data_IF_193083788190
#
_entry.id   IF_193083788190
#
_cell.length_a   1.000
_cell.length_b   1.000
_cell.length_c   1.000
_cell.angle_alpha   90.00
_cell.angle_beta   90.00
_cell.angle_gamma   90.00
#
_symmetry.space_group_name_H-M   'P 1'
#
loop_
_entity.id
_entity.type
_entity.pdbx_description
1 polymer ?
#
# COMPACT_ATOMS: atom_id res chain seq x y z
N UNK A 1 -28.30 72.78 -28.73
CA UNK A 1 -26.22 73.18 -28.89
C UNK A 1 -26.20 71.49 -29.18
N UNK A 2 -26.34 72.14 -30.47
CA UNK A 2 -25.67 70.66 -31.31
C UNK A 2 -24.58 70.40 -31.36
N UNK A 3 -23.94 68.90 -31.25
CA UNK A 3 -22.79 68.53 -31.16
C UNK A 3 -22.39 67.47 -32.38
N UNK A 4 -22.32 68.02 -34.17
CA UNK A 4 -21.86 67.54 -34.75
C UNK A 4 -20.67 66.26 -34.37
N UNK A 5 -20.89 65.39 -35.28
CA UNK A 5 -18.94 64.70 -35.47
C UNK A 5 -19.69 64.15 -36.98
N UNK A 6 -18.20 63.81 -37.20
CA UNK A 6 -18.40 63.65 -38.83
C UNK A 6 -18.37 62.14 -39.14
N UNK A 7 -18.87 61.50 -40.42
CA UNK A 7 -18.33 60.25 -41.41
C UNK A 7 -17.05 60.33 -41.72
N UNK A 8 -16.46 59.29 -41.77
CA UNK A 8 -15.03 59.13 -42.78
C UNK A 8 -15.60 57.92 -42.71
N UNK A 9 -16.02 57.86 -44.27
CA UNK A 9 -15.91 56.41 -45.48
C UNK A 9 -14.56 56.65 -46.31
N UNK A 10 -14.30 54.87 -46.44
CA UNK A 10 -14.17 54.31 -47.91
C UNK A 10 -12.27 54.16 -47.68
N UNK A 11 -11.34 53.21 -48.01
CA UNK A 11 -10.67 52.47 -49.04
C UNK A 11 -9.77 51.22 -48.55
N UNK A 12 -9.51 50.31 -48.55
CA UNK A 12 -8.23 49.75 -49.58
C UNK A 12 -7.39 49.07 -48.86
N UNK A 13 -7.37 47.85 -48.65
CA UNK A 13 -5.92 47.27 -48.92
C UNK A 13 -6.20 45.33 -48.45
N UNK A 14 -6.32 44.87 -49.66
CA UNK A 14 -6.00 43.60 -49.65
C UNK A 14 -4.66 42.95 -49.57
N UNK A 15 -4.21 43.00 -47.91
CA UNK A 15 -2.98 42.18 -47.11
C UNK A 15 -3.05 40.53 -47.46
N UNK A 16 -2.55 40.45 -48.79
CA UNK A 16 -1.51 39.12 -48.22
C UNK A 16 -0.74 39.07 -47.44
N UNK A 17 -1.48 38.25 -45.84
CA UNK A 17 -0.31 38.25 -45.20
C UNK A 17 0.36 36.73 -45.28
N UNK A 18 1.20 36.61 -45.19
CA UNK A 18 2.13 35.14 -45.52
C UNK A 18 1.48 34.17 -44.19
N UNK A 19 1.00 32.75 -44.79
CA UNK A 19 1.01 31.62 -44.29
C UNK A 19 2.80 31.55 -43.42
N UNK A 20 2.82 31.29 -42.05
CA UNK A 20 3.14 30.91 -41.16
C UNK A 20 4.01 29.39 -41.52
N UNK A 21 5.53 29.44 -41.60
CA UNK A 21 6.12 28.54 -41.73
C UNK A 21 6.08 27.51 -40.95
N UNK A 22 5.09 26.42 -40.82
CA UNK A 22 5.17 25.25 -39.65
C UNK A 22 6.41 24.93 -39.54
N UNK A 23 7.18 25.16 -38.43
CA UNK A 23 8.29 24.78 -38.44
C UNK A 23 8.10 23.51 -37.80
N UNK A 24 8.12 22.27 -38.29
CA UNK A 24 8.10 20.85 -37.96
C UNK A 24 9.48 20.95 -36.90
N UNK A 25 9.29 20.68 -35.42
CA UNK A 25 10.35 19.90 -34.81
C UNK A 25 10.67 18.57 -35.28
N UNK A 26 12.47 18.24 -35.89
CA UNK A 26 12.52 17.13 -36.15
C UNK A 26 12.25 16.03 -34.97
N UNK A 27 11.83 14.83 -35.53
CA UNK A 27 11.79 14.00 -34.44
C UNK A 27 13.44 13.86 -33.77
N UNK A 28 13.26 14.13 -32.57
CA UNK A 28 14.38 13.17 -31.82
C UNK A 28 14.29 11.76 -31.94
N UNK A 29 15.51 11.34 -33.10
CA UNK A 29 15.73 10.07 -32.67
C UNK A 29 16.14 9.79 -30.98
N UNK A 30 14.64 8.55 -30.74
CA UNK A 30 14.88 7.85 -29.54
C UNK A 30 15.94 6.77 -29.87
N UNK A 31 17.07 7.09 -29.61
CA UNK A 31 18.40 6.22 -29.66
C UNK A 31 17.93 4.85 -28.65
N UNK A 32 18.14 3.92 -29.07
CA UNK A 32 17.40 2.79 -28.84
C UNK A 32 18.83 2.60 -27.43
N UNK A 33 18.61 2.43 -26.18
CA UNK A 33 19.73 1.58 -25.61
C UNK A 33 19.63 0.31 -25.56
N UNK A 34 20.83 -0.26 -25.62
CA UNK A 34 20.88 -1.41 -25.35
C UNK A 34 20.83 -2.21 -23.93
N UNK A 35 20.25 -3.07 -24.19
CA UNK A 35 19.96 -4.38 -23.37
C UNK A 35 21.37 -5.24 -22.79
N UNK A 36 21.66 -4.64 -21.73
CA UNK A 36 22.85 -5.26 -21.36
C UNK A 36 22.28 -6.53 -20.37
N UNK A 37 22.98 -7.23 -19.69
CA UNK A 37 22.42 -8.20 -19.45
C UNK A 37 22.47 -8.18 -17.78
N UNK A 38 21.66 -8.37 -16.96
CA UNK A 38 21.36 -8.15 -15.57
C UNK A 38 22.14 -9.60 -14.85
N UNK A 39 22.95 -9.17 -14.33
CA UNK A 39 23.61 -10.32 -13.68
C UNK A 39 22.62 -10.87 -12.50
N UNK A 40 21.95 -11.90 -12.45
CA UNK A 40 21.68 -13.11 -11.60
C UNK A 40 22.25 -13.00 -10.90
N UNK A 41 22.33 -12.25 -9.45
CA UNK A 41 23.08 -12.68 -8.01
C UNK A 41 22.10 -13.06 -7.70
N UNK A 42 22.16 -14.95 -7.72
CA UNK A 42 21.18 -16.20 -6.59
C UNK A 42 22.06 -15.25 -5.21
N UNK A 43 21.18 -14.85 -4.22
CA UNK A 43 21.15 -14.83 -2.81
C UNK A 43 20.13 -15.95 -2.32
N UNK A 44 21.00 -17.29 -2.52
CA UNK A 44 20.53 -18.31 -1.96
C UNK A 44 20.39 -18.38 -0.24
N UNK A 45 20.09 -17.86 0.47
CA UNK A 45 19.73 -17.90 2.00
C UNK A 45 18.81 -18.40 2.72
N UNK A 46 18.60 -19.79 2.70
CA UNK A 46 18.81 -21.10 3.59
C UNK A 46 17.50 -20.67 4.52
N UNK A 47 16.49 -20.98 3.92
CA UNK A 47 15.40 -21.76 5.35
C UNK A 47 15.76 -22.70 6.16
N UNK A 48 16.91 -22.71 6.93
CA UNK A 48 17.11 -23.84 7.58
C UNK A 48 16.41 -24.30 8.69
N UNK A 49 14.95 -25.13 8.71
CA UNK A 49 14.17 -25.15 9.58
C UNK A 49 15.12 -26.72 10.22
N UNK A 50 14.51 -26.55 11.70
CA UNK A 50 15.21 -27.16 12.50
C UNK A 50 14.48 -28.92 12.33
N UNK A 51 15.75 -29.67 11.19
CA UNK A 51 15.33 -31.18 11.77
C UNK A 51 15.55 -31.67 12.38
N UNK A 52 14.10 -31.98 13.05
CA UNK A 52 13.70 -33.13 14.50
C UNK A 52 14.42 -34.67 13.85
N UNK A 53 15.59 -35.05 13.96
CA UNK A 53 15.52 -36.45 13.94
C UNK A 53 15.35 -36.91 15.25
N UNK A 54 14.68 -38.01 14.87
CA UNK A 54 14.80 -39.26 15.77
C UNK A 54 13.55 -40.05 15.05
N UNK A 55 13.75 -41.45 14.96
CA UNK A 55 14.33 -42.60 15.69
C UNK A 55 12.95 -43.30 15.99
N UNK A 56 12.52 -43.83 15.34
CA UNK A 56 11.28 -44.81 16.18
C UNK A 56 12.45 -46.22 16.75
N UNK A 57 11.71 -46.35 18.05
CA UNK A 57 11.19 -47.57 18.53
C UNK A 57 9.68 -47.68 18.90
N UNK A 58 9.48 -49.34 18.23
CA UNK A 58 8.57 -49.85 19.29
C UNK A 58 7.66 -49.45 19.45
N UNK A 59 6.15 -49.87 19.45
CA UNK A 59 5.37 -50.40 20.08
C UNK A 59 5.59 -51.01 21.11
N UNK A 60 4.82 -50.67 22.34
CA UNK A 60 4.34 -51.84 23.08
C UNK A 60 3.84 -51.02 24.42
N UNK A 61 3.00 -50.65 24.50
CA UNK A 61 2.53 -49.98 26.28
C UNK A 61 1.11 -49.93 26.37
N UNK A 62 1.08 -51.16 27.13
CA UNK A 62 -0.68 -51.20 27.47
C UNK A 62 -1.27 -49.85 28.56
N UNK A 63 -2.02 -49.44 28.60
CA UNK A 63 -3.02 -48.95 29.85
C UNK A 63 -1.83 -48.38 30.39
N UNK A 64 -2.68 -47.07 30.40
CA UNK A 64 -2.98 -45.59 32.07
C UNK A 64 -2.87 -44.50 31.61
N UNK A 65 -4.44 -44.47 30.71
CA UNK A 65 -4.52 -43.26 29.87
C UNK A 65 -5.42 -42.47 30.24
N UNK A 66 -5.69 -41.85 31.68
CA UNK A 66 -6.27 -40.13 32.12
C UNK A 66 -5.52 -39.30 32.81
N UNK A 67 -4.69 -39.49 33.27
CA UNK A 67 -3.65 -39.20 33.97
C UNK A 67 -2.70 -37.77 33.67
N UNK A 68 -2.80 -38.14 31.79
CA UNK A 68 -2.25 -36.88 30.96
C UNK A 68 -2.85 -35.87 30.65
N UNK A 69 -4.03 -36.18 30.54
CA UNK A 69 -4.80 -35.11 30.27
C UNK A 69 -5.32 -34.13 31.30
N UNK A 70 -5.52 -34.27 32.38
CA UNK A 70 -5.21 -33.30 33.44
C UNK A 70 -4.14 -31.98 33.44
N UNK A 71 -2.66 -32.86 33.05
CA UNK A 71 -1.66 -31.80 33.46
C UNK A 71 -1.77 -30.73 32.52
N UNK A 72 -1.75 -31.44 31.34
CA UNK A 72 -2.13 -30.88 29.74
C UNK A 72 -2.87 -29.49 30.23
N UNK A 73 -3.77 -29.31 30.64
CA UNK A 73 -4.94 -28.01 30.53
C UNK A 73 -4.74 -27.11 32.11
N UNK A 74 -3.87 -27.37 33.51
CA UNK A 74 -3.22 -27.00 34.01
C UNK A 74 -2.25 -26.46 33.31
N UNK A 75 -1.43 -26.97 32.74
CA UNK A 75 -0.07 -25.76 31.75
C UNK A 75 -0.67 -25.18 30.85
N UNK A 76 -1.69 -25.14 30.40
CA UNK A 76 -2.02 -24.29 29.23
C UNK A 76 -2.66 -22.99 30.07
N UNK A 77 -3.11 -23.13 31.44
CA UNK A 77 -4.12 -22.20 32.14
C UNK A 77 -2.94 -20.97 32.66
N UNK A 78 -1.98 -21.95 32.99
CA UNK A 78 -0.64 -21.26 33.31
C UNK A 78 0.49 -20.57 32.05
N UNK A 79 0.39 -20.54 31.05
CA UNK A 79 1.05 -19.68 29.62
C UNK A 79 0.06 -18.81 29.92
N UNK A 80 1.06 -17.50 31.20
CA UNK A 80 0.72 -16.58 30.98
C UNK A 80 0.94 -15.95 29.42
N UNK A 81 0.21 -15.52 28.84
CA UNK A 81 0.44 -14.97 27.31
C UNK A 81 1.41 -13.68 27.41
N UNK A 82 1.50 -12.86 29.02
CA UNK A 82 2.64 -11.61 28.72
C UNK A 82 3.65 -12.23 29.31
N UNK A 83 4.12 -13.17 29.89
CA UNK A 83 5.44 -14.01 29.74
C UNK A 83 5.95 -14.80 28.78
N UNK A 84 4.91 -15.13 27.71
CA UNK A 84 5.36 -16.02 26.62
C UNK A 84 6.26 -14.43 25.60
N UNK A 85 5.06 -13.26 25.42
CA UNK A 85 5.34 -12.43 24.64
C UNK A 85 6.63 -11.35 25.29
N UNK A 86 6.87 -11.83 26.55
CA UNK A 86 8.13 -10.98 27.08
C UNK A 86 9.06 -11.54 26.86
N UNK A 87 9.16 -13.04 27.14
CA UNK A 87 10.40 -14.26 26.82
C UNK A 87 10.85 -13.70 24.95
N UNK A 88 9.75 -13.89 24.37
CA UNK A 88 10.15 -13.54 23.06
C UNK A 88 11.00 -12.16 22.59
N UNK A 89 10.48 -11.15 23.27
CA UNK A 89 10.88 -9.84 22.96
C UNK A 89 12.20 -9.77 23.79
N UNK A 90 12.23 -9.79 25.18
CA UNK A 90 14.03 -10.28 25.34
C UNK A 90 14.89 -11.16 24.46
N UNK A 91 14.47 -12.27 24.37
CA UNK A 91 15.16 -13.01 23.21
C UNK A 91 15.43 -11.64 21.87
N UNK A 92 14.15 -11.50 21.24
CA UNK A 92 14.47 -10.82 20.23
C UNK A 92 15.66 -9.60 20.27
N UNK A 93 15.38 -9.01 21.72
CA UNK A 93 16.85 -7.78 22.03
C UNK A 93 18.26 -8.54 22.37
N UNK A 94 17.94 -9.76 22.67
CA UNK A 94 19.53 -10.09 23.33
C UNK A 94 20.07 -10.99 22.11
N UNK A 95 19.40 -11.28 20.49
CA UNK A 95 19.55 -11.68 19.29
C UNK A 95 20.20 -10.93 18.46
N UNK A 96 19.38 -9.55 18.20
CA UNK A 96 19.43 -8.40 17.05
C UNK A 96 19.34 -7.02 17.73
N UNK A 97 19.91 -6.86 18.79
CA UNK A 97 20.26 -5.26 19.27
C UNK A 97 20.14 -4.18 18.57
N UNK A 98 21.41 -4.76 17.11
CA UNK A 98 21.24 -3.56 16.68
C UNK A 98 20.12 -3.01 15.43
N UNK A 99 19.16 -3.94 15.55
CA UNK A 99 18.79 -3.75 14.43
C UNK A 99 17.21 -3.18 15.23
N UNK A 100 17.25 -3.93 16.64
CA UNK A 100 16.08 -3.19 17.25
C UNK A 100 16.41 -1.91 17.78
N UNK A 101 17.63 -1.46 17.91
CA UNK A 101 18.53 -0.15 18.27
C UNK A 101 17.83 1.04 17.00
N UNK A 102 18.34 0.77 15.43
CA UNK A 102 17.61 1.09 14.14
C UNK A 102 16.27 1.25 14.12
N UNK A 103 15.49 0.31 14.40
CA UNK A 103 14.08 0.16 14.91
C UNK A 103 13.32 1.06 15.76
N UNK A 104 13.88 1.13 16.44
CA UNK A 104 13.28 2.18 17.75
C UNK A 104 13.66 3.87 17.39
N UNK A 105 15.19 3.71 16.69
CA UNK A 105 15.54 5.08 16.50
C UNK A 105 14.68 5.61 15.56
N UNK A 106 14.43 4.42 14.28
CA UNK A 106 13.32 4.68 13.43
C UNK A 106 11.80 5.27 13.29
N UNK A 107 11.75 4.86 14.74
CA UNK A 107 10.37 5.24 15.42
C UNK A 107 10.29 6.65 16.23
N UNK A 108 11.81 7.19 16.88
CA UNK A 108 11.63 7.66 17.70
C UNK A 108 11.67 9.04 16.63
N UNK A 109 12.23 9.11 15.19
CA UNK A 109 11.98 10.36 14.65
C UNK A 109 10.71 10.39 14.10
N UNK A 110 9.92 9.02 13.34
CA UNK A 110 8.73 9.05 13.40
C UNK A 110 7.79 10.47 13.59
N UNK A 111 8.36 9.71 15.25
CA UNK A 111 7.01 10.24 16.21
C UNK A 111 7.56 12.46 16.52
N UNK A 112 9.12 12.19 16.77
CA UNK A 112 9.89 13.52 17.21
C UNK A 112 10.13 14.13 15.83
N UNK A 113 10.39 13.68 14.97
CA UNK A 113 10.94 14.97 14.04
C UNK A 113 9.81 16.15 13.69
N UNK A 114 10.48 17.26 14.04
CA UNK A 114 9.05 18.13 13.88
C UNK A 114 9.80 19.40 12.80
N UNK A 115 10.73 19.22 12.45
CA UNK A 115 11.57 20.12 11.22
C UNK A 115 12.13 21.40 12.07
N UNK A 116 13.14 21.94 11.12
CA UNK A 116 13.77 23.44 12.15
C UNK A 116 12.79 24.58 11.97
N UNK A 117 12.59 25.15 13.03
CA UNK A 117 11.72 26.42 12.95
C UNK A 117 12.42 27.41 11.75
N UNK A 118 11.21 28.08 10.98
CA UNK A 118 10.89 28.94 9.66
C UNK A 118 11.53 29.93 10.45
N UNK A 119 11.73 31.17 9.85
CA UNK A 119 11.54 32.43 10.19
C UNK A 119 10.46 33.38 9.84
N UNK A 120 9.14 33.88 10.13
CA UNK A 120 8.12 34.01 9.61
C UNK A 120 7.81 34.43 8.32
N UNK A 121 8.95 35.10 8.32
CA UNK A 121 8.61 35.88 6.68
C UNK A 121 8.60 34.97 5.64
N UNK A 122 9.34 33.89 5.67
CA UNK A 122 9.38 32.49 4.81
C UNK A 122 8.74 31.68 4.93
N UNK A 123 8.03 31.29 6.02
CA UNK A 123 6.57 30.63 6.45
C UNK A 123 5.59 30.80 6.02
N UNK A 124 5.17 32.39 6.16
CA UNK A 124 4.55 33.17 5.24
C UNK A 124 3.92 33.08 3.93
N UNK A 125 5.35 33.63 2.96
CA UNK A 125 5.21 33.18 1.56
C UNK A 125 5.26 31.74 1.00
N UNK A 126 5.59 30.92 1.65
CA UNK A 126 5.36 29.18 1.11
C UNK A 126 3.89 29.14 1.73
N UNK A 127 3.32 29.73 2.99
CA UNK A 127 1.62 28.77 3.06
C UNK A 127 1.20 30.27 2.21
N UNK A 128 1.73 30.97 1.49
CA UNK A 128 0.72 31.85 0.57
C UNK A 128 0.44 31.09 -0.86
N UNK A 129 1.80 30.55 -0.97
CA UNK A 129 2.18 29.96 -2.18
C UNK A 129 1.17 28.09 -1.79
N UNK A 130 1.27 27.89 -1.27
CA UNK A 130 0.89 26.30 -0.64
C UNK A 130 -0.93 27.03 -1.17
N UNK A 131 -1.66 27.79 -0.29
CA UNK A 131 -2.90 28.36 -0.09
C UNK A 131 -3.03 28.47 -1.83
N UNK A 132 -2.63 29.14 -2.69
CA UNK A 132 -2.43 29.73 -3.96
C UNK A 132 -3.06 28.03 -5.10
N UNK A 133 -1.66 27.33 -5.05
CA UNK A 133 -1.64 26.41 -5.40
C UNK A 133 -2.60 25.30 -5.16
N UNK A 134 -3.12 24.88 -4.01
CA UNK A 134 -4.22 24.12 -3.88
C UNK A 134 -5.52 25.25 -4.05
N UNK A 135 -5.50 26.00 -4.58
CA UNK A 135 -7.03 26.28 -4.91
C UNK A 135 -6.88 26.61 -6.42
N UNK A 136 -5.46 26.69 -7.46
CA UNK A 136 -5.53 26.71 -8.34
C UNK A 136 -5.51 25.34 -9.04
N UNK A 137 -4.85 23.91 -8.27
CA UNK A 137 -5.18 22.73 -8.48
C UNK A 137 -6.94 22.02 -8.14
N UNK A 138 -7.63 22.82 -7.08
CA UNK A 138 -8.83 22.28 -7.18
C UNK A 138 -9.55 23.04 -8.35
N UNK A 139 -9.59 23.94 -8.92
CA UNK A 139 -10.31 24.36 -9.46
C UNK A 139 -9.82 24.59 -11.34
N UNK A 140 -8.82 24.29 -11.63
CA UNK A 140 -8.50 24.51 -13.36
C UNK A 140 -8.32 23.32 -13.27
N UNK A 141 -7.00 22.57 -12.19
CA UNK A 141 -6.43 20.71 -12.87
C UNK A 141 -7.91 19.90 -12.18
N UNK A 142 -8.86 20.29 -11.56
CA UNK A 142 -10.38 20.05 -11.64
C UNK A 142 -11.01 19.60 -12.96
N UNK A 143 -11.09 21.08 -13.22
CA UNK A 143 -11.45 21.26 -14.70
C UNK A 143 -11.33 20.17 -15.88
N UNK A 144 -9.74 20.61 -16.17
CA UNK A 144 -8.89 19.90 -17.02
C UNK A 144 -8.60 18.26 -16.63
N UNK A 145 -8.95 17.78 -15.60
CA UNK A 145 -8.69 16.56 -15.76
C UNK A 145 -10.77 15.63 -15.44
N UNK A 146 -11.31 16.98 -15.68
CA UNK A 146 -12.93 16.21 -15.83
C UNK A 146 -13.19 16.23 -17.52
N UNK A 147 -12.36 17.44 -17.62
CA UNK A 147 -12.54 17.44 -19.40
C UNK A 147 -11.78 16.21 -20.00
N UNK A 148 -10.46 15.78 -19.53
CA UNK A 148 -9.45 14.60 -20.22
C UNK A 148 -10.48 14.01 -19.84
N UNK A 149 -11.12 13.29 -18.94
CA UNK A 149 -12.08 11.99 -18.41
C UNK A 149 -12.87 12.42 -19.58
N UNK A 150 -13.74 13.00 -19.48
CA UNK A 150 -15.14 12.95 -20.76
C UNK A 150 -14.41 12.79 -22.49
N UNK A 151 -12.70 13.07 -22.78
CA UNK A 151 -12.70 13.20 -23.64
C UNK A 151 -12.00 11.78 -24.21
N UNK A 152 -11.69 11.17 -22.74
CA UNK A 152 -11.29 9.85 -22.99
C UNK A 152 -12.11 8.59 -22.65
N UNK A 153 -13.43 9.22 -22.19
CA UNK A 153 -14.65 8.15 -22.20
C UNK A 153 -15.11 8.23 -23.94
N UNK A 154 -14.76 9.17 -24.59
CA UNK A 154 -15.29 9.37 -26.11
C UNK A 154 -14.40 8.40 -26.74
N UNK A 155 -13.18 8.76 -26.73
CA UNK A 155 -12.21 7.95 -27.84
C UNK A 155 -12.39 6.73 -27.46
N UNK A 156 -12.48 5.82 -25.86
CA UNK A 156 -12.94 4.49 -25.89
C UNK A 156 -13.74 4.19 -26.68
N UNK A 157 -15.23 4.79 -26.26
CA UNK A 157 -16.35 4.84 -26.85
C UNK A 157 -16.06 4.62 -28.31
N UNK A 158 -15.76 5.57 -29.00
CA UNK A 158 -15.27 5.68 -30.60
C UNK A 158 -14.52 4.47 -31.14
N UNK A 159 -13.80 3.66 -29.74
CA UNK A 159 -12.99 2.60 -30.44
C UNK A 159 -13.42 1.33 -30.54
N UNK A 160 -13.54 1.35 -32.31
CA UNK A 160 -14.05 -0.10 -32.98
C UNK A 160 -13.56 -1.60 -32.10
N UNK A 161 -14.56 -2.71 -31.94
CA UNK A 161 -14.18 -3.89 -31.50
C UNK A 161 -12.33 -4.25 -32.33
N UNK A 162 -11.30 -5.46 -31.71
CA UNK A 162 -10.57 -5.00 -31.92
C UNK A 162 -8.97 -4.13 -32.47
N UNK A 163 -9.78 -3.02 -31.73
CA UNK A 163 -8.74 -1.75 -31.85
C UNK A 163 -8.78 -1.10 -33.33
N UNK A 164 -9.79 -1.16 -34.15
CA UNK A 164 -10.16 -0.72 -35.31
C UNK A 164 -10.18 0.80 -34.96
N UNK A 165 -9.45 1.79 -35.48
CA UNK A 165 -9.38 3.30 -34.86
C UNK A 165 -10.01 3.59 -36.33
N UNK A 166 -11.19 4.44 -36.96
CA UNK A 166 -11.57 5.62 -37.65
C UNK A 166 -11.02 6.91 -37.64
N UNK A 167 -11.52 7.55 -38.41
CA UNK A 167 -11.46 9.31 -38.54
C UNK A 167 -11.80 9.79 -37.49
N UNK A 168 -13.02 9.30 -36.90
CA UNK A 168 -13.67 9.93 -35.39
C UNK A 168 -12.89 9.73 -34.50
N UNK A 169 -12.32 8.05 -34.00
CA UNK A 169 -11.32 7.50 -33.38
C UNK A 169 -10.35 8.34 -33.27
N UNK A 170 -9.75 8.37 -33.98
CA UNK A 170 -8.39 9.57 -34.53
C UNK A 170 -8.56 10.84 -33.86
N UNK A 171 -9.68 11.87 -34.56
CA UNK A 171 -10.39 12.74 -33.84
C UNK A 171 -10.48 13.09 -32.43
N UNK A 172 -11.09 12.09 -31.93
CA UNK A 172 -11.37 11.47 -30.36
C UNK A 172 -10.33 11.62 -29.56
N UNK A 173 -8.99 10.49 -30.07
CA UNK A 173 -7.57 10.35 -29.87
C UNK A 173 -7.31 11.93 -29.41
N UNK A 174 -6.77 12.60 -30.60
CA UNK A 174 -6.20 14.03 -30.42
C UNK A 174 -6.65 15.16 -29.38
N UNK A 175 -8.39 15.18 -29.53
CA UNK A 175 -8.66 15.64 -28.77
C UNK A 175 -8.39 15.28 -26.78
N UNK A 176 -8.13 14.01 -26.92
CA UNK A 176 -7.60 14.02 -25.48
C UNK A 176 -6.51 13.48 -24.61
N UNK A 177 -5.35 13.53 -26.25
CA UNK A 177 -3.89 14.02 -26.51
C UNK A 177 -3.95 15.08 -25.98
N UNK A 178 -4.64 16.51 -26.65
CA UNK A 178 -4.90 17.93 -26.35
C UNK A 178 -4.95 18.02 -25.38
N UNK A 179 -6.02 17.51 -24.20
CA UNK A 179 -6.56 17.93 -22.81
C UNK A 179 -5.58 16.95 -21.92
N UNK A 180 -4.99 15.88 -22.17
CA UNK A 180 -3.68 15.33 -21.02
C UNK A 180 -2.28 16.22 -21.63
N UNK A 181 -2.24 16.79 -23.06
CA UNK A 181 -1.04 18.32 -22.53
C UNK A 181 -1.37 19.39 -21.60
N UNK A 182 -2.90 19.76 -21.83
CA UNK A 182 -2.91 20.63 -20.50
C UNK A 182 -2.86 20.65 -19.22
N UNK A 183 -3.01 19.18 -18.70
CA UNK A 183 -3.18 18.81 -17.38
C UNK A 183 -1.84 18.95 -17.04
N UNK A 184 -0.95 18.21 -17.75
CA UNK A 184 0.39 18.05 -17.67
C UNK A 184 1.09 19.47 -17.62
N UNK A 185 0.68 20.44 -18.82
CA UNK A 185 0.77 21.81 -18.36
C UNK A 185 1.04 22.59 -17.43
N UNK A 186 -0.45 22.59 -16.70
CA UNK A 186 -0.73 23.06 -15.73
C UNK A 186 0.08 22.66 -14.44
N UNK A 187 0.14 20.98 -14.30
CA UNK A 187 0.75 20.36 -13.09
C UNK A 187 2.11 21.32 -12.90
N UNK A 188 2.89 21.66 -14.07
CA UNK A 188 4.49 21.88 -13.97
C UNK A 188 4.43 23.00 -14.02
N UNK A 189 3.50 24.09 -14.18
CA UNK A 189 3.41 25.82 -13.38
C UNK A 189 3.01 25.62 -12.19
N UNK A 190 2.13 25.10 -11.35
CA UNK A 190 1.96 24.34 -9.88
C UNK A 190 3.38 23.72 -8.99
N UNK A 191 3.78 23.01 -9.90
CA UNK A 191 4.90 22.26 -9.54
C UNK A 191 5.96 23.35 -9.52
N UNK A 192 6.33 24.71 -10.44
CA UNK A 192 7.31 25.10 -10.59
C UNK A 192 7.08 26.13 -9.26
N UNK A 193 6.18 26.93 -9.49
CA UNK A 193 6.12 27.89 -8.54
C UNK A 193 6.08 27.28 -6.80
N UNK A 194 4.94 26.02 -6.71
CA UNK A 194 5.61 25.94 -5.58
C UNK A 194 7.47 25.07 -5.30
N UNK A 195 8.15 24.98 -6.00
CA UNK A 195 9.32 24.57 -6.08
C UNK A 195 9.97 25.77 -6.23
N UNK A 196 9.84 26.95 -6.30
CA UNK A 196 10.21 28.30 -5.51
C UNK A 196 9.99 28.42 -4.08
N UNK A 197 8.84 28.54 -3.79
CA UNK A 197 9.10 28.53 -1.85
C UNK A 197 9.57 27.21 -1.30
N UNK A 198 9.63 25.97 -1.73
CA UNK A 198 10.25 24.87 -1.28
C UNK A 198 11.88 25.50 -1.01
N UNK A 199 12.19 25.83 -1.94
CA UNK A 199 13.98 26.24 -1.59
C UNK A 199 14.16 27.27 -0.93
N UNK A 200 13.04 28.21 -0.50
CA UNK A 200 13.86 29.27 0.48
C UNK A 200 13.80 28.66 2.12
N UNK A 201 12.55 27.40 2.22
CA UNK A 201 12.67 26.71 3.36
C UNK A 201 13.16 25.97 3.48
N UNK A 202 14.12 25.39 2.81
CA UNK A 202 14.65 24.35 2.51
C UNK A 202 13.89 22.76 3.40
N UNK A 203 14.31 21.58 3.25
CA UNK A 203 13.84 20.11 3.67
C UNK A 203 13.58 20.13 5.12
N UNK A 204 14.45 20.46 5.84
CA UNK A 204 15.12 20.48 6.88
C UNK A 204 13.65 21.54 7.87
N UNK A 205 13.33 22.20 7.45
CA UNK A 205 12.34 22.89 7.88
C UNK A 205 11.42 22.35 8.14
N UNK A 206 10.08 22.57 9.21
CA UNK A 206 9.08 21.92 9.82
C UNK A 206 7.95 21.50 8.64
N UNK A 207 7.53 22.39 7.52
CA UNK A 207 7.51 22.61 5.94
C UNK A 207 7.63 20.97 5.51
N UNK A 208 8.88 21.19 5.32
CA UNK A 208 9.61 20.13 5.07
C UNK A 208 9.19 18.45 5.14
N UNK A 209 9.54 18.60 6.44
CA UNK A 209 9.03 17.53 7.34
C UNK A 209 7.49 17.25 7.26
N UNK A 210 6.88 17.84 7.19
CA UNK A 210 5.63 17.71 7.38
C UNK A 210 4.73 17.75 5.58
N UNK A 211 5.69 18.18 4.43
CA UNK A 211 4.87 17.30 3.29
C UNK A 211 5.22 15.78 3.60
N UNK A 212 7.20 15.74 3.85
CA UNK A 212 7.75 14.10 3.60
C UNK A 212 6.01 13.55 4.60
N UNK A 213 6.00 13.90 5.91
CA UNK A 213 5.06 13.03 6.82
C UNK A 213 3.69 12.63 5.42
N UNK A 214 2.90 13.90 4.79
CA UNK A 214 1.98 13.64 4.40
C UNK A 214 1.86 12.93 3.30
N UNK A 215 3.27 12.96 2.29
CA UNK A 215 3.42 12.08 1.51
C UNK A 215 2.94 10.72 1.93
N UNK A 216 4.03 10.33 3.42
CA UNK A 216 4.01 8.57 4.17
C UNK A 216 2.26 8.41 4.20
N UNK A 217 1.58 9.41 5.03
CA UNK A 217 0.10 8.84 5.00
C UNK A 217 -0.52 8.40 3.99
N UNK A 218 -0.23 8.86 2.92
CA UNK A 218 -0.95 9.27 1.54
C UNK A 218 -0.31 7.76 0.91
N UNK A 219 0.49 7.75 0.95
CA UNK A 219 1.31 6.60 0.87
C UNK A 219 0.16 5.30 0.89
N UNK A 220 0.79 5.85 2.25
CA UNK A 220 0.23 4.09 3.47
C UNK A 220 -1.23 4.10 3.34
N UNK A 221 -2.15 5.18 3.21
CA UNK A 221 -3.70 4.87 2.35
C UNK A 221 -4.07 3.95 1.63
N UNK A 222 -3.56 4.77 0.76
CA UNK A 222 -3.42 4.33 -0.90
C UNK A 222 -2.90 2.19 -1.03
N UNK A 223 -1.87 1.80 0.20
CA UNK A 223 -1.59 0.81 0.14
C UNK A 223 -2.66 0.14 0.85
N UNK A 224 -3.41 0.48 1.94
CA UNK A 224 -4.51 0.15 2.52
C UNK A 224 -5.76 -0.36 1.74
N UNK A 225 -6.15 1.09 0.69
CA UNK A 225 -6.75 0.87 -0.20
C UNK A 225 -7.15 -0.09 -1.22
N UNK A 226 -5.36 -0.25 -1.53
CA UNK A 226 -4.95 -1.59 -2.57
C UNK A 226 -5.53 -2.68 -1.91
N UNK A 227 -4.89 -3.14 -0.80
CA UNK A 227 -4.95 -4.42 -0.42
C UNK A 227 -6.91 -4.66 0.17
N UNK A 228 -7.55 -3.56 0.17
CA UNK A 228 -9.14 -3.62 0.25
C UNK A 228 -9.97 -4.04 -0.69
N UNK A 229 -9.25 -2.96 -1.86
CA UNK A 229 -9.94 -3.67 -3.15
C UNK A 229 -9.54 -5.22 -3.78
N UNK A 230 -8.60 -5.56 -3.81
CA UNK A 230 -7.68 -6.59 -3.67
C UNK A 230 -8.88 -7.83 -2.94
N UNK A 231 -8.38 -7.30 -1.91
CA UNK A 231 -9.92 -8.73 -1.18
C UNK A 231 -11.29 -8.63 -1.42
N UNK A 232 -11.11 -7.47 -1.40
CA UNK A 232 -13.16 -7.74 -2.46
C UNK A 232 -13.00 -8.07 -3.43
N UNK A 233 -12.45 -8.35 -4.64
CA UNK A 233 -12.26 -8.67 -5.43
C UNK A 233 -11.80 -10.71 -5.23
N UNK A 234 -11.28 -11.25 -4.48
CA UNK A 234 -11.12 -12.31 -3.82
C UNK A 234 -12.32 -13.02 -3.55
N UNK A 235 -13.23 -12.10 -2.64
CA UNK A 235 -14.13 -12.25 -2.36
C UNK A 235 -15.46 -12.63 -2.89
N UNK A 236 -15.56 -11.80 -4.15
CA UNK A 236 -16.28 -11.77 -4.93
C UNK A 236 -16.53 -13.42 -5.92
N UNK A 237 -14.67 -13.57 -6.00
CA UNK A 237 -14.68 -14.66 -6.63
C UNK A 237 -15.01 -16.04 -5.62
N UNK A 238 -14.92 -16.07 -4.53
CA UNK A 238 -15.04 -17.06 -3.59
C UNK A 238 -16.36 -17.60 -3.04
N UNK A 239 -16.94 -16.41 -3.43
CA UNK A 239 -18.87 -16.21 -2.67
C UNK A 239 -19.60 -16.96 -4.05
N UNK A 240 -18.60 -16.95 -5.17
CA UNK A 240 -19.61 -17.80 -6.77
C UNK A 240 -19.25 -19.55 -6.34
N UNK A 241 -18.41 -19.79 -5.86
CA UNK A 241 -18.33 -21.08 -5.49
C UNK A 241 -18.87 -21.95 -4.73
N UNK A 242 -20.23 -21.33 -4.16
CA UNK A 242 -20.82 -22.59 -3.80
C UNK A 242 -20.85 -23.11 -2.68
N UNK A 243 -19.41 -23.49 -2.12
CA UNK A 243 -19.39 -23.90 -0.52
C UNK A 243 -20.14 -24.00 -0.15
N UNK A 244 -20.56 -24.79 1.26
CA UNK A 244 -21.27 -24.49 2.72
C UNK A 244 -19.88 -24.38 3.45
N UNK A 245 -18.99 -23.57 3.70
CA UNK A 245 -18.05 -23.31 4.91
C UNK A 245 -18.87 -22.69 6.16
N UNK A 246 -17.79 -23.00 7.41
CA UNK A 246 -18.71 -22.44 8.62
C UNK A 246 -18.47 -20.92 8.37
N UNK A 247 -19.20 -20.16 8.62
CA UNK A 247 -18.76 -18.26 8.31
C UNK A 247 -18.01 -18.10 8.96
N UNK A 248 -17.20 -18.45 10.76
CA UNK A 248 -16.57 -18.31 10.78
C UNK A 248 -14.93 -18.70 10.18
N UNK A 249 -14.81 -19.67 9.66
CA UNK A 249 -13.87 -20.48 8.86
C UNK A 249 -13.61 -19.52 7.67
N UNK A 250 -14.78 -18.90 6.88
CA UNK A 250 -14.94 -17.81 5.66
C UNK A 250 -14.18 -16.73 5.81
N UNK A 251 -14.66 -16.35 7.32
CA UNK A 251 -14.07 -15.24 8.41
C UNK A 251 -12.64 -14.99 8.29
N UNK A 252 -12.04 -16.05 8.73
CA UNK A 252 -10.74 -16.32 9.40
C UNK A 252 -10.06 -15.75 7.71
N UNK A 253 -10.27 -17.12 7.26
CA UNK A 253 -9.61 -17.03 5.58
C UNK A 253 -9.87 -15.72 4.90
N UNK A 254 -11.07 -14.93 4.89
CA UNK A 254 -10.71 -13.83 4.32
C UNK A 254 -9.77 -12.96 4.88
N UNK A 255 -9.81 -12.85 6.32
CA UNK A 255 -8.90 -12.28 7.31
C UNK A 255 -7.15 -12.26 7.07
N UNK A 256 -7.17 -13.51 6.67
CA UNK A 256 -5.55 -13.92 6.10
C UNK A 256 -5.17 -13.66 4.83
N UNK A 257 -6.03 -13.50 3.89
CA UNK A 257 -6.22 -12.97 2.55
C UNK A 257 -5.93 -11.68 2.72
N UNK A 258 -6.82 -10.84 3.41
CA UNK A 258 -6.87 -9.63 3.74
C UNK A 258 -4.80 -8.92 4.31
N UNK A 259 -4.40 -9.76 5.32
CA UNK A 259 -3.04 -9.61 5.96
C UNK A 259 -2.06 -9.55 4.81
N UNK A 260 -2.21 -10.59 4.08
CA UNK A 260 -1.30 -11.06 2.64
C UNK A 260 -1.40 -10.07 2.19
N UNK A 261 -2.70 -9.84 1.19
CA UNK A 261 -2.73 -8.63 0.36
C UNK A 261 -2.27 -6.99 1.13
N UNK A 262 -2.46 -6.61 2.12
CA UNK A 262 -2.33 -5.66 2.82
C UNK A 262 -0.54 -5.77 3.14
N UNK A 263 0.11 -7.32 3.32
CA UNK A 263 1.33 -6.91 3.20
C UNK A 263 2.10 -5.89 1.89
N UNK A 264 1.61 -6.94 0.97
CA UNK A 264 1.85 -6.77 -0.34
C UNK A 264 1.63 -4.94 -0.63
N UNK A 265 0.73 -4.32 -0.03
CA UNK A 265 0.32 -3.26 -0.63
C UNK A 265 1.06 -2.21 0.28
N UNK A 266 1.30 -2.57 1.90
CA UNK A 266 1.84 -1.50 2.46
C UNK A 266 3.23 -1.00 2.16
N UNK A 267 4.70 -2.68 1.55
CA UNK A 267 5.37 -2.88 1.16
C UNK A 267 5.79 -2.01 -0.50
N UNK A 268 4.87 -2.08 -1.51
CA UNK A 268 4.60 -1.29 -2.31
C UNK A 268 4.13 0.50 -2.22
N UNK A 269 3.47 0.45 -1.22
CA UNK A 269 3.20 1.80 -0.58
C UNK A 269 4.49 2.51 0.01
N UNK A 270 5.77 1.24 0.86
CA UNK A 270 6.44 2.21 1.26
C UNK A 270 7.56 2.53 -0.25
N UNK A 271 8.05 1.79 -1.05
CA UNK A 271 9.01 2.11 -2.01
C UNK A 271 8.27 3.63 -3.16
N UNK A 272 6.91 3.44 -3.20
CA UNK A 272 6.76 4.71 -3.63
C UNK A 272 6.81 6.10 -2.84
N UNK A 273 6.74 5.86 -1.48
CA UNK A 273 6.92 6.88 -0.50
C UNK A 273 8.49 7.45 -0.14
N UNK A 274 8.84 6.46 -0.82
CA UNK A 274 10.66 6.54 -0.75
C UNK A 274 11.34 7.27 -2.03
N UNK A 275 10.06 7.23 -3.21
CA UNK A 275 10.40 8.07 -4.29
C UNK A 275 9.81 9.37 -4.26
N UNK A 276 9.05 9.19 -4.00
CA UNK A 276 8.10 10.90 -3.81
C UNK A 276 9.20 11.42 -3.00
N UNK A 277 9.50 11.13 -1.49
CA UNK A 277 10.70 11.50 -1.05
C UNK A 277 11.73 11.58 -1.57
N UNK A 278 12.26 11.62 -2.76
CA UNK A 278 13.34 11.22 -3.48
C UNK A 278 12.92 12.86 -4.34
N UNK A 279 11.81 12.71 -5.17
CA UNK A 279 11.16 13.77 -5.74
C UNK A 279 10.99 15.07 -4.97
N UNK A 280 10.49 14.98 -4.01
CA UNK A 280 10.60 15.97 -2.96
C UNK A 280 11.87 16.53 -2.59
N UNK A 281 13.26 15.77 -2.19
CA UNK A 281 14.37 16.23 -1.69
C UNK A 281 14.98 17.48 -3.32
N UNK A 282 14.85 16.85 -4.44
CA UNK A 282 15.14 17.24 -5.51
C UNK A 282 14.38 18.55 -6.17
N UNK A 283 12.79 18.75 -5.78
CA UNK A 283 12.04 19.98 -5.48
C UNK A 283 12.72 21.11 -4.43
N UNK A 284 13.35 20.48 -3.96
CA UNK A 284 13.54 21.82 -2.47
C UNK A 284 15.24 22.24 -2.75
N UNK A 285 15.95 21.77 -4.15
CA UNK A 285 17.02 22.31 -4.27
C UNK A 285 18.29 22.03 -3.64
N UNK A 286 18.21 20.84 -2.75
CA UNK A 286 19.26 20.53 -1.45
C UNK A 286 20.78 20.21 -1.66
N UNK A 287 21.56 20.48 -1.24
CA UNK A 287 22.61 19.66 -2.09
C UNK A 287 22.56 18.05 -1.69
N UNK A 288 23.35 17.26 -2.62
CA UNK A 288 23.46 15.83 -3.04
C UNK A 288 23.31 15.31 -1.59
N UNK A 289 24.44 15.73 -0.84
CA UNK A 289 24.81 15.33 0.59
C UNK A 289 23.63 15.29 1.74
N UNK A 290 23.07 16.83 2.01
CA UNK A 290 22.12 17.34 2.72
C UNK A 290 20.90 16.51 2.59
N UNK A 291 20.53 15.87 0.99
CA UNK A 291 19.31 15.78 0.20
C UNK A 291 19.56 13.81 0.52
N UNK A 292 20.80 13.48 0.61
CA UNK A 292 21.10 11.75 0.80
C UNK A 292 20.58 11.76 2.24
N UNK A 293 21.38 12.30 3.25
CA UNK A 293 21.54 12.52 4.53
C UNK A 293 19.96 12.47 5.28
N UNK A 294 18.78 13.06 4.62
CA UNK A 294 17.37 13.68 4.73
C UNK A 294 16.69 12.10 4.10
N UNK A 295 17.19 11.76 3.22
CA UNK A 295 16.02 10.72 2.24
C UNK A 295 16.75 9.24 2.97
N UNK A 296 17.61 9.01 3.70
CA UNK A 296 18.15 8.20 4.57
C UNK A 296 17.46 7.87 5.91
N UNK A 297 17.40 9.18 6.49
CA UNK A 297 16.41 9.20 7.43
C UNK A 297 15.25 8.77 7.69
N UNK A 298 14.38 9.34 6.11
CA UNK A 298 13.05 9.16 6.21
C UNK A 298 12.62 7.84 5.70
N UNK A 299 13.91 7.24 5.27
CA UNK A 299 13.72 5.78 4.53
C UNK A 299 13.60 4.52 6.16
N UNK A 300 14.29 4.77 7.14
CA UNK A 300 14.56 4.40 8.11
C UNK A 300 13.19 4.73 8.94
N UNK A 301 12.71 5.70 9.53
CA UNK A 301 11.76 6.21 10.16
C UNK A 301 10.67 5.30 9.49
N UNK A 302 10.26 5.58 8.24
CA UNK A 302 9.20 4.80 7.39
C UNK A 302 9.52 3.38 6.76
N UNK A 303 10.48 2.82 7.27
CA UNK A 303 10.66 1.05 7.16
C UNK A 303 10.44 0.74 8.89
N UNK A 304 11.09 1.66 10.04
CA UNK A 304 10.27 1.38 11.22
C UNK A 304 8.84 1.45 11.63
N UNK A 305 8.25 1.94 10.84
CA UNK A 305 6.87 2.62 11.41
C UNK A 305 5.95 1.56 10.59
N UNK A 306 5.99 0.84 9.12
CA UNK A 306 6.08 0.31 8.30
C UNK A 306 5.96 -1.34 9.06
N UNK A 307 7.49 -1.62 9.78
CA UNK A 307 7.41 -2.58 10.00
C UNK A 307 6.86 -2.94 11.52
N UNK A 308 6.61 -1.88 12.43
CA UNK A 308 5.98 -1.93 13.52
C UNK A 308 4.21 -2.17 13.45
N UNK A 309 3.74 -1.75 12.28
CA UNK A 309 2.55 -1.97 12.26
C UNK A 309 2.46 -3.29 11.28
N UNK A 310 2.96 -3.39 10.45
CA UNK A 310 2.98 -5.15 10.62
C UNK A 310 3.29 -6.18 11.46
N UNK A 311 4.15 -5.89 12.24
CA UNK A 311 4.40 -6.45 13.27
C UNK A 311 2.58 -6.63 14.47
N UNK A 312 2.42 -5.46 14.47
CA UNK A 312 1.14 -5.30 15.08
C UNK A 312 0.36 -6.35 14.61
N UNK A 313 -0.41 -6.06 12.96
CA UNK A 313 -1.18 -6.56 12.57
C UNK A 313 -1.06 -8.13 12.48
N UNK A 314 0.22 -8.94 12.37
CA UNK A 314 0.13 -10.10 12.28
C UNK A 314 0.21 -11.01 13.67
N UNK A 315 0.96 -9.96 15.13
CA UNK A 315 0.76 -10.27 16.32
C UNK A 315 -0.95 -10.30 16.63
N UNK A 316 -2.00 -9.51 16.32
CA UNK A 316 -3.48 -9.08 16.53
C UNK A 316 -3.85 -10.22 15.42
N UNK A 317 -3.53 -10.75 14.29
CA UNK A 317 -4.03 -12.01 14.02
C UNK A 317 -3.91 -13.62 14.74
N UNK A 318 -2.77 -13.36 15.13
CA UNK A 318 -2.10 -14.94 15.64
C UNK A 318 -2.42 -14.72 17.21
N UNK A 319 -2.53 -13.95 18.04
CA UNK A 319 -2.90 -13.70 19.19
C UNK A 319 -5.17 -13.81 18.88
N UNK A 320 -5.13 -13.70 17.94
CA UNK A 320 -7.05 -13.87 18.22
C UNK A 320 -7.64 -15.14 17.69
N UNK A 321 -6.44 -15.72 16.96
CA UNK A 321 -6.35 -17.19 16.31
C UNK A 321 -6.17 -17.90 17.48
N UNK A 322 -5.29 -18.24 18.02
CA UNK A 322 -4.62 -18.35 19.68
C UNK A 322 -6.20 -18.66 20.51
N UNK A 323 -6.49 -17.26 20.55
CA UNK A 323 -7.90 -17.08 21.85
C UNK A 323 -9.32 -18.26 20.86
N UNK A 324 -9.49 -18.19 19.57
CA UNK A 324 -10.42 -18.97 18.95
C UNK A 324 -10.44 -20.50 19.11
N UNK A 325 -9.00 -20.82 19.03
CA UNK A 325 -8.69 -22.60 19.26
C UNK A 325 -8.76 -22.68 21.03
N UNK A 326 -8.16 -21.98 21.74
CA UNK A 326 -8.59 -21.93 23.15
C UNK A 326 -9.75 -22.16 23.51
N UNK A 327 -10.96 -21.05 22.89
CA UNK A 327 -12.34 -21.30 23.18
C UNK A 327 -12.84 -22.59 22.78
N UNK A 328 -12.36 -23.27 21.48
CA UNK A 328 -12.99 -24.22 20.88
C UNK A 328 -12.91 -25.42 21.78
N UNK A 329 -11.50 -25.37 21.89
CA UNK A 329 -11.15 -26.74 23.18
C UNK A 329 -11.75 -26.44 24.28
N UNK A 330 -12.25 -25.54 24.77
CA UNK A 330 -13.24 -25.41 26.36
C UNK A 330 -14.49 -26.44 25.60
N UNK A 331 -14.64 -25.43 25.12
CA UNK A 331 -16.09 -25.95 24.20
C UNK A 331 -16.35 -27.67 24.11
N UNK A 332 -15.29 -28.16 23.43
CA UNK A 332 -15.37 -29.39 23.45
C UNK A 332 -14.91 -30.12 24.61
N UNK A 333 -14.46 -29.87 25.58
CA UNK A 333 -14.24 -30.00 26.97
C UNK A 333 -15.87 -29.93 28.14
N UNK A 334 -16.22 -28.97 27.77
CA UNK A 334 -17.51 -28.63 28.27
C UNK A 334 -18.43 -29.32 28.03
N UNK A 335 -18.73 -29.99 26.78
CA UNK A 335 -19.24 -30.56 25.89
C UNK A 335 -19.09 -32.24 26.00
N UNK A 336 -18.20 -32.52 26.68
CA UNK A 336 -17.40 -33.86 26.89
C UNK A 336 -18.68 -34.72 27.20
N UNK A 337 -18.53 -36.40 26.96
CA UNK A 337 -19.02 -36.99 26.13
C UNK A 337 -20.08 -37.85 26.83
N UNK A 338 -20.95 -37.13 28.00
CA UNK A 338 -21.83 -37.45 29.19
C UNK A 338 -23.14 -37.72 28.24
N UNK A 339 -23.45 -37.92 26.71
CA UNK A 339 -24.63 -37.82 26.35
C UNK A 339 -24.98 -39.44 25.19
N UNK A 340 -23.63 -39.47 24.04
CA UNK A 340 -23.59 -40.59 23.64
C UNK A 340 -22.88 -41.99 23.69
N UNK A 341 -22.66 -42.56 24.93
CA UNK A 341 -22.24 -43.13 25.54
C UNK A 341 -23.25 -44.09 26.54
N UNK A 342 -24.41 -44.22 26.36
CA UNK A 342 -25.78 -45.21 26.33
C UNK A 342 -26.78 -45.76 25.64
N UNK A 343 -26.37 -46.24 24.22
CA UNK A 343 -27.56 -46.30 23.42
C UNK A 343 -26.80 -47.31 22.43
N UNK A 344 -25.72 -48.17 22.12
CA UNK A 344 -25.11 -48.82 20.93
C UNK A 344 -24.43 -50.12 21.91
N UNK A 345 -24.29 -50.81 22.70
CA UNK A 345 -23.59 -51.58 23.30
C UNK A 345 -24.38 -53.14 23.47
N UNK A 346 -25.96 -52.92 22.74
CA UNK A 346 -26.67 -54.04 23.06
C UNK A 346 -27.07 -54.73 21.85
N UNK A 347 -27.29 -54.18 20.47
CA UNK A 347 -27.38 -54.88 19.23
C UNK A 347 -26.83 -55.45 18.11
N UNK A 348 -25.01 -55.67 18.32
CA UNK A 348 -24.47 -56.13 17.46
C UNK A 348 -23.70 -57.02 17.33
N UNK A 349 -23.51 -58.37 17.84
CA UNK A 349 -23.57 -59.93 17.26
C UNK A 349 -24.72 -61.19 17.45
N UNK A 350 -25.41 -60.85 16.42
CA UNK A 350 -26.29 -62.54 16.21
C UNK A 350 -25.25 -63.75 16.17
N UNK A 351 -25.22 -64.26 17.20
CA UNK A 351 -24.57 -65.52 17.31
C UNK A 351 -25.79 -66.44 16.32
N UNK A 352 -24.90 -67.28 15.29
CA UNK A 352 -25.47 -67.83 14.36
C UNK A 352 -25.98 -69.20 15.20
N UNK A 353 -26.76 -69.68 15.08
CA UNK A 353 -27.27 -71.40 15.57
C UNK A 353 -26.93 -72.01 14.19
N UNK A 354 -26.48 -73.35 14.77
CA UNK A 354 -25.71 -74.56 13.55
C UNK A 354 -27.41 -75.23 13.85
N UNK A 355 -27.82 -75.62 12.86
CA UNK A 355 -28.97 -76.48 12.78
C UNK A 355 -28.37 -77.93 12.48
N UNK A 356 -28.79 -78.86 13.20
CA UNK A 356 -28.49 -80.39 13.19
C UNK A 356 -29.07 -80.81 12.18
#
# INVERSE_FOLDING_TARGET
QDGSQPAHSSAGSSGRLARPHSNRPRAMAQRARPRGPAAAAETELAARGPSAGGGAPGEDSDSDGDDDKEFSIKQWERLDVGALALAAAKTAVQQRPVLLSVWAFGLLLAAFAGGLPVGDAAGEAYSIMRQHSEVVESRELGRALEQLQQDEEKHLGARGWFGACDDNCSRARDKADLARGEVVRLQSQVDKALSEGRREVGIWSSFGVQDVRRSFWDAWKSGKDFAARWTMMDMLFMGVGGREETVVTLVLQVVVRYVINLTMGLIGAFFFFVYNVYLLVVSYGESALSGAAFLLLAFVAGLATTAAYLTAVFGAVAGGGLVLVRQAALQAVANGPGRAQGKLQDDFWPTPRCKV
#
